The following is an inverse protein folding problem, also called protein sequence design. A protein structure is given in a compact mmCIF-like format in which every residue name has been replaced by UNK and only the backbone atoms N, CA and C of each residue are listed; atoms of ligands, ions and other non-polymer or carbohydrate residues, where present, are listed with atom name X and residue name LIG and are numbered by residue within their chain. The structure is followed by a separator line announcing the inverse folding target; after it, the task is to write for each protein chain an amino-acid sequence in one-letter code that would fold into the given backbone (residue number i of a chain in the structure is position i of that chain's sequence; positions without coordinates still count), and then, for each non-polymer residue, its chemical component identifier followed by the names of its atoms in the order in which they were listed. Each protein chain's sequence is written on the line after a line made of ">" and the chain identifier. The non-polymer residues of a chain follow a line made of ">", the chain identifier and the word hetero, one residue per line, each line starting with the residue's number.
data_IF_883993269240
#
_entry.id   IF_883993269240
#
_cell.length_a   1.000
_cell.length_b   1.000
_cell.length_c   1.000
_cell.angle_alpha   90.00
_cell.angle_beta   90.00
_cell.angle_gamma   90.00
#
_symmetry.space_group_name_H-M   'P 1'
#
loop_
_entity.id
_entity.type
_entity.pdbx_description
1 polymer ?
#
# COMPACT_ATOMS: atom_id res chain seq x y z
N UNK A 1 -2.93 24.47 2.57
CA UNK A 1 -2.43 22.82 2.90
C UNK A 1 -3.13 22.21 2.00
N UNK A 2 -1.96 21.66 0.93
CA UNK A 2 -3.06 20.53 -0.10
C UNK A 2 -3.53 19.42 1.07
N UNK A 3 -4.66 19.32 0.85
CA UNK A 3 -5.24 17.85 1.42
C UNK A 3 -5.07 16.91 0.46
N UNK A 4 -4.47 15.84 1.54
CA UNK A 4 -4.24 14.59 0.48
C UNK A 4 -5.78 13.87 0.51
N UNK A 5 -6.52 13.58 -0.33
CA UNK A 5 -7.72 12.97 -0.66
C UNK A 5 -7.08 11.06 -0.69
N UNK A 6 -7.93 10.13 -0.45
CA UNK A 6 -8.02 9.10 -0.53
C UNK A 6 -9.09 8.89 -1.53
N UNK A 7 -8.91 8.63 -2.75
CA UNK A 7 -9.95 8.26 -3.75
C UNK A 7 -9.75 6.92 -4.24
N UNK A 8 -11.13 6.03 -3.70
CA UNK A 8 -11.38 4.39 -3.93
C UNK A 8 -10.83 4.25 -5.43
N UNK A 9 -10.42 4.94 -6.20
CA UNK A 9 -9.43 5.14 -7.63
C UNK A 9 -8.61 5.30 -7.78
N UNK A 10 -7.94 5.90 -6.97
CA UNK A 10 -6.70 6.32 -6.90
C UNK A 10 -5.95 5.78 -6.01
N UNK A 11 -4.38 5.88 -6.49
CA UNK A 11 -3.45 5.02 -5.65
C UNK A 11 -3.26 5.24 -4.51
N UNK A 12 -3.04 4.36 -3.11
CA UNK A 12 -2.42 5.06 -2.11
C UNK A 12 -1.39 5.36 -1.95
N UNK A 13 -0.34 4.87 -2.99
CA UNK A 13 1.08 5.03 -3.01
C UNK A 13 0.92 4.82 -4.54
N UNK A 14 1.78 6.03 -4.78
CA UNK A 14 2.65 5.59 -6.02
C UNK A 14 4.37 6.44 -5.94
N UNK A 15 4.54 5.77 -7.03
CA UNK A 15 6.20 6.03 -7.20
C UNK A 15 6.80 6.25 -8.43
N UNK A 16 7.29 7.46 -8.78
CA UNK A 16 7.63 7.94 -10.72
C UNK A 16 9.06 7.88 -10.18
N UNK A 17 9.91 7.57 -11.02
CA UNK A 17 11.43 7.44 -11.25
C UNK A 17 11.73 7.18 -13.23
N UNK A 18 11.69 8.65 -13.75
CA UNK A 18 11.94 8.49 -15.15
C UNK A 18 11.03 8.03 -15.69
N UNK A 19 11.02 6.81 -16.54
CA UNK A 19 9.67 6.71 -17.13
C UNK A 19 9.39 5.53 -16.78
N UNK A 20 9.65 4.90 -15.48
CA UNK A 20 8.94 4.09 -14.46
C UNK A 20 7.93 4.69 -13.54
N UNK A 21 6.98 4.01 -13.39
CA UNK A 21 5.59 4.32 -12.25
C UNK A 21 5.44 3.03 -11.71
N UNK A 22 5.12 3.05 -10.59
CA UNK A 22 4.61 1.73 -9.83
C UNK A 22 3.79 2.39 -8.70
N UNK A 23 2.33 1.39 -8.95
CA UNK A 23 1.01 2.09 -7.87
C UNK A 23 0.24 1.03 -7.32
N UNK A 24 -0.14 1.38 -6.08
CA UNK A 24 -0.48 0.41 -5.17
C UNK A 24 -1.74 1.29 -4.70
N UNK A 25 -3.06 -0.03 -5.06
CA UNK A 25 -4.11 0.33 -4.65
C UNK A 25 -4.64 -0.55 -3.48
N UNK A 26 -5.27 -0.34 -2.63
CA UNK A 26 -6.17 -1.44 -1.73
C UNK A 26 -7.22 -1.86 -2.59
N UNK A 27 -7.18 -2.86 -2.68
CA UNK A 27 -8.76 -3.78 -2.75
C UNK A 27 -10.12 -3.93 -1.43
N UNK A 28 -11.17 -4.14 -2.11
CA UNK A 28 -12.18 -5.00 -0.62
C UNK A 28 -11.64 -5.80 0.06
N UNK A 29 -12.20 -5.60 1.38
CA UNK A 29 -12.03 -6.51 2.14
C UNK A 29 -12.56 -7.65 2.26
N UNK A 30 -11.84 -8.91 1.79
CA UNK A 30 -13.05 -10.06 1.42
C UNK A 30 -13.56 -10.58 2.47
N UNK A 31 -13.49 -10.64 3.75
CA UNK A 31 -14.38 -10.87 4.99
C UNK A 31 -15.53 -9.72 4.99
N UNK A 32 -15.49 -8.85 4.89
CA UNK A 32 -16.81 -7.97 5.18
C UNK A 32 -17.30 -7.70 4.24
N UNK A 33 -16.47 -7.51 2.55
CA UNK A 33 -17.13 -6.77 1.24
C UNK A 33 -16.61 -5.31 1.59
N UNK A 34 -15.88 -4.77 2.84
CA UNK A 34 -15.58 -3.30 2.54
C UNK A 34 -14.69 -2.86 1.64
N UNK A 35 -15.25 -1.82 1.12
CA UNK A 35 -14.36 -0.92 0.27
C UNK A 35 -14.00 -0.09 0.80
N UNK A 36 -12.41 0.37 0.40
CA UNK A 36 -11.47 1.53 1.00
C UNK A 36 -12.28 2.70 1.31
N UNK A 37 -12.38 3.24 2.00
CA UNK A 37 -13.40 4.57 2.26
C UNK A 37 -12.71 5.98 1.89
N UNK A 38 -13.26 7.07 1.11
CA UNK A 38 -12.44 8.11 0.90
C UNK A 38 -12.12 9.04 2.18
N UNK A 39 -11.05 9.12 2.49
CA UNK A 39 -10.82 9.51 3.63
C UNK A 39 -9.14 10.63 3.81
N UNK A 40 -8.95 11.72 4.28
CA UNK A 40 -8.14 12.74 4.02
C UNK A 40 -6.93 11.87 4.94
N UNK A 41 -5.77 11.97 4.46
CA UNK A 41 -4.31 11.72 5.03
C UNK A 41 -3.41 12.80 6.19
N UNK A 42 -3.64 12.14 7.18
CA UNK A 42 -3.01 13.13 8.09
C UNK A 42 -1.60 13.21 8.41
N UNK A 43 -0.48 14.11 7.71
CA UNK A 43 0.74 14.19 7.55
C UNK A 43 1.64 14.74 8.94
N UNK A 44 2.07 13.74 9.65
CA UNK A 44 3.11 14.15 10.70
C UNK A 44 4.39 13.75 10.33
N UNK A 45 5.16 14.48 10.20
CA UNK A 45 6.97 14.10 10.30
C UNK A 45 7.08 13.24 9.00
N UNK A 46 8.06 12.04 9.12
CA UNK A 46 7.86 11.35 8.41
C UNK A 46 7.02 10.40 7.70
N UNK A 47 5.70 10.57 8.76
CA UNK A 47 4.43 10.03 8.91
C UNK A 47 3.19 10.49 8.30
N UNK A 48 2.16 9.59 7.19
CA UNK A 48 0.68 9.98 6.81
C UNK A 48 0.00 9.21 7.34
N UNK A 49 -1.05 9.08 8.18
CA UNK A 49 -1.96 8.12 8.56
C UNK A 49 -2.88 8.45 7.54
N UNK A 50 -3.80 7.56 7.38
CA UNK A 50 -5.31 7.53 6.88
C UNK A 50 -5.88 6.26 7.74
N UNK A 51 -6.90 7.20 8.31
CA UNK A 51 -8.09 6.89 9.45
C UNK A 51 -9.16 6.18 8.95
N UNK A 52 -9.70 5.13 9.36
CA UNK A 52 -10.73 4.33 8.98
C UNK A 52 -10.69 4.18 8.03
N UNK A 53 -9.81 3.73 7.08
CA UNK A 53 -9.72 3.01 5.60
C UNK A 53 -10.70 2.15 5.46
N UNK A 54 -10.81 1.52 6.43
CA UNK A 54 -11.80 0.52 7.02
C UNK A 54 -12.37 0.37 8.32
N UNK A 55 -13.73 0.23 8.49
CA UNK A 55 -14.28 -0.02 9.60
C UNK A 55 -13.37 -0.44 10.65
N UNK A 56 -13.14 0.23 11.57
CA UNK A 56 -11.86 0.16 12.95
C UNK A 56 -10.32 0.08 12.49
N UNK A 57 -10.17 0.10 10.99
CA UNK A 57 -9.21 -0.02 10.74
C UNK A 57 -8.07 1.00 9.84
N UNK A 58 -6.93 2.09 10.59
CA UNK A 58 -6.38 3.05 9.93
C UNK A 58 -5.22 2.55 9.33
N UNK A 59 -4.88 2.88 8.35
CA UNK A 59 -2.96 2.53 7.57
C UNK A 59 -2.55 3.83 7.96
N UNK A 60 -1.18 3.50 8.27
CA UNK A 60 -0.21 4.32 8.20
C UNK A 60 1.39 4.37 7.81
N UNK A 61 1.52 5.08 6.87
CA UNK A 61 2.86 4.53 6.46
C UNK A 61 3.75 5.74 6.38
N UNK A 62 5.57 5.11 6.75
CA UNK A 62 6.21 5.80 7.40
C UNK A 62 7.62 5.67 6.19
N UNK A 63 7.82 6.97 5.68
CA UNK A 63 8.81 7.25 4.82
C UNK A 63 10.30 6.97 5.69
N UNK A 64 11.21 5.77 5.25
CA UNK A 64 12.81 5.93 5.85
C UNK A 64 13.34 6.46 4.52
N UNK A 65 14.67 5.74 4.73
CA UNK A 65 16.10 6.11 4.17
C UNK A 65 16.26 5.32 2.72
N UNK A 66 15.13 4.53 2.73
CA UNK A 66 15.45 3.18 1.96
C UNK A 66 14.34 2.46 1.45
N UNK A 67 13.11 2.62 2.38
CA UNK A 67 11.99 2.10 2.17
C UNK A 67 10.53 2.91 2.88
N UNK A 68 9.62 2.27 2.30
CA UNK A 68 8.58 2.93 2.72
C UNK A 68 7.84 1.87 3.46
N UNK A 69 7.33 2.10 5.11
CA UNK A 69 6.51 1.07 6.07
C UNK A 69 5.48 0.93 6.26
N UNK A 70 4.30 0.05 5.77
CA UNK A 70 3.22 0.25 6.19
C UNK A 70 2.59 -0.60 7.64
N UNK A 71 1.55 0.19 8.10
CA UNK A 71 1.27 -0.31 9.47
C UNK A 71 -0.42 -0.59 9.31
N UNK A 72 -0.74 -1.48 9.20
CA UNK A 72 -2.13 -1.78 9.38
C UNK A 72 -2.55 -1.72 10.73
N UNK A 73 -3.51 -0.92 11.42
CA UNK A 73 -3.82 -0.82 12.94
C UNK A 73 -5.05 -1.25 12.77
N UNK A 74 -5.81 -1.82 13.91
CA UNK A 74 -7.21 -2.08 14.31
C UNK A 74 -7.20 -1.06 15.58
N UNK A 75 -8.00 -0.59 15.65
CA UNK A 75 -8.40 0.63 17.04
C UNK A 75 -9.29 -0.39 17.46
N UNK A 76 -10.25 -1.13 17.01
CA UNK A 76 -10.82 -2.45 17.83
C UNK A 76 -10.85 -3.96 17.11
N UNK A 77 -11.14 -4.63 18.24
CA UNK A 77 -10.98 -6.15 18.50
C UNK A 77 -12.26 -6.06 16.77
N UNK A 78 -12.14 -6.75 15.93
CA UNK A 78 -13.54 -7.23 15.00
C UNK A 78 -14.41 -8.06 15.37
N UNK A 79 -15.35 -7.85 15.45
CA UNK A 79 -16.96 -8.54 15.82
C UNK A 79 -16.59 -9.98 14.58
N UNK A 80 -16.43 -9.70 13.43
CA UNK A 80 -16.02 -10.53 12.12
C UNK A 80 -15.26 -11.21 12.44
N UNK A 81 -14.20 -11.34 13.08
CA UNK A 81 -12.79 -11.71 13.18
C UNK A 81 -11.77 -11.01 12.55
N UNK A 82 -10.08 -11.13 12.30
CA UNK A 82 -9.43 -10.73 11.84
C UNK A 82 -9.38 -11.20 10.14
N UNK A 83 -9.47 -10.05 9.37
CA UNK A 83 -9.05 -10.58 7.65
C UNK A 83 -8.05 -11.72 7.42
N UNK A 84 -8.57 -12.66 7.20
CA UNK A 84 -7.31 -13.80 6.54
C UNK A 84 -6.15 -13.32 5.30
N UNK A 85 -6.38 -11.97 4.81
CA UNK A 85 -6.08 -11.64 3.65
C UNK A 85 -6.13 -9.88 3.48
N UNK A 86 -5.13 -9.00 3.01
CA UNK A 86 -4.89 -8.04 2.64
C UNK A 86 -4.93 -8.27 1.29
N UNK A 87 -5.42 -7.42 0.26
CA UNK A 87 -5.33 -7.55 -1.01
C UNK A 87 -5.18 -6.23 -1.81
N UNK A 88 -3.77 -5.96 -2.87
CA UNK A 88 -3.29 -4.88 -3.34
C UNK A 88 -3.37 -5.10 -5.11
N UNK A 89 -4.09 -4.45 -6.05
CA UNK A 89 -3.73 -4.26 -6.97
C UNK A 89 -2.62 -3.08 -6.89
N UNK A 90 -1.84 -3.55 -8.22
CA UNK A 90 -0.60 -3.24 -8.66
C UNK A 90 -0.90 -2.63 -10.26
N UNK A 91 -0.50 -1.16 -10.57
CA UNK A 91 -0.31 -0.49 -12.17
C UNK A 91 1.28 -0.61 -12.20
N UNK A 92 1.92 -1.03 -13.07
CA UNK A 92 3.27 -1.22 -13.10
C UNK A 92 3.35 -0.77 -14.63
N UNK A 93 4.64 0.50 -14.76
CA UNK A 93 4.81 1.19 -15.98
C UNK A 93 6.37 1.39 -15.73
N UNK A 94 7.14 0.41 -16.69
CA UNK A 94 8.54 -0.08 -17.26
C UNK A 94 9.29 -1.03 -16.54
N UNK A 95 8.27 -1.88 -15.85
CA UNK A 95 8.81 -2.41 -14.61
C UNK A 95 8.14 -4.26 -15.02
N UNK A 96 9.16 -4.85 -14.40
CA UNK A 96 8.68 -6.35 -14.76
C UNK A 96 8.56 -6.88 -12.63
N UNK A 97 7.70 -8.27 -12.39
CA UNK A 97 7.54 -8.24 -11.72
C UNK A 97 8.05 -9.91 -11.10
N UNK A 98 8.74 -10.09 -10.00
CA UNK A 98 9.10 -11.72 -9.97
C UNK A 98 8.76 -11.57 -8.57
N UNK A 99 8.58 -13.01 -7.82
CA UNK A 99 8.54 -13.17 -6.99
C UNK A 99 9.31 -14.75 -6.40
N UNK A 100 10.43 -14.21 -5.37
CA UNK A 100 11.31 -15.07 -4.74
C UNK A 100 11.67 -15.33 -3.80
N UNK A 101 11.28 -16.28 -3.07
CA UNK A 101 11.00 -16.93 -1.85
C UNK A 101 10.21 -15.90 -0.81
N UNK A 102 9.11 -15.74 -1.52
CA UNK A 102 8.06 -14.70 -0.46
C UNK A 102 7.91 -13.37 -0.31
N UNK A 103 9.08 -12.66 -1.37
CA UNK A 103 9.85 -11.49 -1.92
C UNK A 103 9.26 -10.98 -2.92
N UNK A 104 8.57 -9.72 -3.34
CA UNK A 104 8.16 -9.83 -4.73
C UNK A 104 9.00 -8.77 -5.07
N UNK A 105 10.21 -8.93 -6.37
CA UNK A 105 11.21 -8.21 -6.49
C UNK A 105 10.80 -7.32 -8.59
N UNK A 106 11.03 -6.01 -8.10
CA UNK A 106 10.16 -5.26 -9.62
C UNK A 106 11.67 -4.93 -9.96
N UNK A 107 11.67 -5.45 -11.15
CA UNK A 107 13.13 -5.16 -12.55
C UNK A 107 12.30 -4.36 -13.28
N UNK A 108 13.79 -3.42 -13.63
CA UNK A 108 13.81 -2.40 -15.26
C UNK A 108 12.79 -3.33 -15.98
N UNK A 109 12.29 -2.98 -17.17
CA UNK A 109 11.89 -3.64 -17.98
C UNK A 109 12.53 -4.11 -19.30
N UNK A 110 13.57 -3.10 -19.27
CA UNK A 110 14.82 -2.62 -20.71
C UNK A 110 16.01 -3.79 -20.29
N UNK A 111 16.55 -3.28 -18.98
CA UNK A 111 17.75 -4.16 -18.45
C UNK A 111 17.85 -4.87 -17.24
N UNK A 112 16.56 -5.33 -17.10
CA UNK A 112 16.40 -6.39 -16.25
C UNK A 112 17.50 -6.22 -14.80
N UNK A 113 17.61 -4.74 -14.36
CA UNK A 113 18.17 -4.88 -12.70
C UNK A 113 16.64 -4.40 -12.10
N UNK A 114 17.57 -4.85 -10.61
CA UNK A 114 16.25 -5.10 -9.79
C UNK A 114 16.72 -3.53 -9.38
N UNK A 115 15.56 -3.19 -8.79
CA UNK A 115 15.14 -1.84 -8.94
C UNK A 115 14.52 -1.55 -7.32
N UNK A 116 13.08 -2.05 -6.94
CA UNK A 116 12.09 -2.26 -6.13
C UNK A 116 12.37 -3.80 -5.49
N UNK A 117 11.59 -3.53 -4.29
CA UNK A 117 11.20 -4.79 -3.41
C UNK A 117 10.23 -4.68 -3.02
N UNK A 118 9.08 -5.59 -2.51
CA UNK A 118 8.34 -5.78 -1.35
C UNK A 118 8.31 -7.25 -0.43
N UNK A 119 9.23 -6.71 0.79
CA UNK A 119 9.58 -7.49 1.81
C UNK A 119 8.08 -8.73 1.56
N UNK A 120 9.11 -9.95 2.26
CA UNK A 120 8.03 -10.82 2.37
C UNK A 120 6.58 -10.28 3.82
N UNK A 121 5.35 -10.23 4.01
CA UNK A 121 5.14 -9.96 5.38
C UNK A 121 5.87 -10.76 6.55
N UNK A 122 5.91 -10.40 7.53
CA UNK A 122 6.52 -11.26 8.93
C UNK A 122 5.49 -11.11 9.50
N UNK A 123 4.67 -12.61 9.49
CA UNK A 123 3.84 -13.00 10.79
C UNK A 123 4.94 -13.35 12.18
#
# INVERSE_FOLDING_TARGET
>A
MESNFFDEKAPIMKVEDQDRSTQLQLELLEHTGESPANIEGKVEGETITYKEVYSNIDLKYTVGSDRIKEDIIYTEKPEEGFPSRFSYKMNLEGLKVKEEAGTIYLYDSKTNERLYYFEALYV
#
